data_IF_357535779775
#
_entry.id   IF_357535779775
#
_cell.length_a   1.000
_cell.length_b   1.000
_cell.length_c   1.000
_cell.angle_alpha   90.00
_cell.angle_beta   90.00
_cell.angle_gamma   90.00
#
_symmetry.space_group_name_H-M   'P 1'
#
loop_
_entity.id
_entity.type
_entity.pdbx_description
1 polymer ?
#
# COMPACT_ATOMS: atom_id res chain seq x y z
N UNK A 1 -70.65 10.92 -25.51
CA UNK A 1 -70.16 9.31 -25.85
C UNK A 1 -68.44 10.23 -25.57
N UNK A 2 -68.11 9.53 -24.54
CA UNK A 2 -66.40 9.95 -24.22
C UNK A 2 -65.45 8.90 -24.27
N UNK A 3 -64.87 8.61 -25.47
CA UNK A 3 -64.01 7.23 -25.14
C UNK A 3 -62.72 7.83 -23.96
N UNK A 4 -62.89 6.70 -22.85
CA UNK A 4 -61.67 6.75 -21.90
C UNK A 4 -60.73 5.91 -22.91
N UNK A 5 -59.66 6.03 -22.99
CA UNK A 5 -58.54 5.19 -23.47
C UNK A 5 -57.34 4.82 -22.27
N UNK A 6 -57.00 3.78 -21.74
CA UNK A 6 -56.65 3.25 -21.14
C UNK A 6 -54.90 3.60 -20.93
N UNK A 7 -54.11 4.16 -19.91
CA UNK A 7 -53.01 4.17 -19.97
C UNK A 7 -52.06 2.87 -19.45
N UNK A 8 -51.70 2.32 -20.31
CA UNK A 8 -50.71 1.11 -19.64
C UNK A 8 -49.40 1.54 -19.37
N UNK A 9 -49.38 1.29 -17.84
CA UNK A 9 -48.04 1.61 -17.35
C UNK A 9 -47.35 0.48 -17.64
N UNK A 10 -45.90 0.69 -18.45
CA UNK A 10 -45.17 -0.25 -18.67
C UNK A 10 -44.14 -0.15 -17.47
N UNK A 11 -44.07 -1.38 -16.61
CA UNK A 11 -43.01 -1.42 -15.46
C UNK A 11 -42.03 -1.82 -16.20
N UNK A 12 -41.15 -0.73 -17.00
CA UNK A 12 -39.65 -1.37 -16.62
C UNK A 12 -39.10 -1.68 -15.63
N UNK A 13 -38.86 -3.26 -15.56
CA UNK A 13 -37.88 -3.92 -14.41
C UNK A 13 -37.01 -3.73 -14.83
N UNK A 14 -35.93 -3.10 -14.61
CA UNK A 14 -34.78 -3.09 -14.64
C UNK A 14 -34.07 -3.84 -13.97
N UNK A 15 -33.43 -4.81 -14.51
CA UNK A 15 -32.88 -6.01 -14.01
C UNK A 15 -31.67 -5.35 -13.74
N UNK A 16 -31.37 -5.51 -12.05
CA UNK A 16 -30.59 -5.14 -11.00
C UNK A 16 -29.38 -6.39 -11.25
N UNK A 17 -29.10 -6.44 -12.14
CA UNK A 17 -27.36 -7.72 -12.52
C UNK A 17 -26.50 -7.52 -10.96
N UNK A 18 -26.86 -8.57 -9.99
CA UNK A 18 -26.66 -8.84 -8.61
C UNK A 18 -24.49 -8.69 -9.50
N UNK A 19 -24.19 -7.63 -9.34
CA UNK A 19 -22.28 -7.21 -9.62
C UNK A 19 -22.22 -8.79 -8.42
N UNK A 20 -21.90 -9.98 -9.03
CA UNK A 20 -21.06 -11.20 -8.29
C UNK A 20 -20.08 -10.35 -7.87
N UNK A 21 -20.51 -10.64 -6.40
CA UNK A 21 -19.30 -10.01 -5.36
C UNK A 21 -17.79 -10.91 -5.60
N UNK A 22 -16.99 -10.52 -5.94
CA UNK A 22 -15.80 -11.02 -6.19
C UNK A 22 -15.36 -11.50 -4.28
N UNK A 23 -14.84 -12.76 -3.91
CA UNK A 23 -14.66 -13.10 -2.93
C UNK A 23 -13.25 -13.20 -2.61
N UNK A 24 -12.76 -12.68 -0.90
CA UNK A 24 -11.68 -12.49 -0.84
C UNK A 24 -10.71 -13.59 -0.82
N UNK A 25 -9.69 -13.31 -1.75
CA UNK A 25 -8.75 -14.72 -2.35
C UNK A 25 -7.95 -15.00 -1.03
N UNK A 26 -7.74 -16.53 -1.38
CA UNK A 26 -7.03 -17.15 -0.37
C UNK A 26 -5.72 -17.62 -0.50
N UNK A 27 -5.14 -16.85 -1.48
CA UNK A 27 -3.91 -17.07 -1.66
C UNK A 27 -2.72 -15.92 -1.92
N UNK A 28 -1.22 -16.01 -0.64
CA UNK A 28 -1.00 -15.11 -0.13
C UNK A 28 -0.39 -14.02 -1.89
N UNK A 29 -0.35 -14.39 -2.82
CA UNK A 29 0.03 -13.96 -3.84
C UNK A 29 -0.92 -12.95 -4.48
N UNK A 30 -1.93 -12.81 -4.72
CA UNK A 30 -3.19 -12.55 -5.15
C UNK A 30 -3.96 -11.59 -3.93
N UNK A 31 -3.40 -11.69 -2.75
CA UNK A 31 -4.08 -11.34 -1.80
C UNK A 31 -4.09 -9.45 -1.07
N UNK A 32 -2.36 -9.32 -1.45
CA UNK A 32 -1.95 -7.78 -1.25
C UNK A 32 -2.43 -7.14 -2.52
N UNK A 33 -2.30 -7.85 -4.49
CA UNK A 33 -3.30 -6.99 -4.83
C UNK A 33 -4.67 -7.05 -4.76
N UNK A 34 -5.17 -7.94 -4.35
CA UNK A 34 -6.51 -7.62 -3.69
C UNK A 34 -7.13 -6.56 -3.22
N UNK A 35 -5.98 -6.07 -1.50
CA UNK A 35 -6.04 -5.25 -0.45
C UNK A 35 -6.05 -4.24 -1.60
N UNK A 36 -4.59 -3.86 -2.49
CA UNK A 36 -4.56 -2.70 -3.22
C UNK A 36 -6.12 -2.38 -4.03
N UNK A 37 -6.39 -3.19 -4.51
CA UNK A 37 -7.89 -2.59 -5.21
C UNK A 37 -9.03 -2.22 -4.58
N UNK A 38 -8.71 -3.01 -3.12
CA UNK A 38 -10.23 -3.04 -2.38
C UNK A 38 -9.95 -1.79 -1.71
N UNK A 39 -8.94 -1.09 -1.55
CA UNK A 39 -8.66 -0.48 -0.34
C UNK A 39 -9.72 0.81 0.43
N UNK A 40 -10.38 1.17 -0.77
CA UNK A 40 -10.92 2.56 -0.59
C UNK A 40 -12.69 2.11 -0.52
N UNK A 41 -12.89 0.77 -0.32
CA UNK A 41 -14.25 -0.02 -0.62
C UNK A 41 -14.82 0.57 1.19
N UNK A 42 -16.30 1.24 0.49
CA UNK A 42 -16.86 1.77 1.81
C UNK A 42 -17.45 0.52 2.84
N UNK A 43 -17.47 -0.82 2.26
CA UNK A 43 -17.57 -2.13 3.31
C UNK A 43 -16.52 -2.23 3.23
N UNK A 44 -16.17 -2.89 4.57
CA UNK A 44 -14.52 -3.20 4.79
C UNK A 44 -14.85 -4.82 5.33
N UNK A 45 -15.78 -5.64 5.28
CA UNK A 45 -15.46 -6.63 5.55
C UNK A 45 -14.89 -7.37 4.31
N UNK A 46 -14.74 -7.34 3.51
CA UNK A 46 -13.55 -7.70 2.25
C UNK A 46 -12.39 -7.75 2.55
N UNK A 47 -11.95 -6.51 3.55
CA UNK A 47 -10.54 -6.25 3.41
C UNK A 47 -10.46 -6.68 4.62
N UNK A 48 -11.50 -6.93 5.70
CA UNK A 48 -10.87 -7.56 6.96
C UNK A 48 -11.12 -8.92 6.82
N UNK A 49 -11.63 -9.80 6.29
CA UNK A 49 -11.51 -11.00 5.71
C UNK A 49 -10.04 -11.54 5.10
N UNK A 50 -9.67 -11.00 4.30
CA UNK A 50 -8.21 -10.79 3.58
C UNK A 50 -6.96 -10.34 4.43
N UNK A 51 -7.12 -9.12 5.56
CA UNK A 51 -6.26 -9.03 6.52
C UNK A 51 -6.04 -10.14 7.50
N UNK A 52 -7.37 -10.66 7.73
CA UNK A 52 -7.56 -11.69 8.79
C UNK A 52 -6.39 -13.48 8.01
N UNK A 53 -6.74 -13.27 6.94
CA UNK A 53 -6.59 -14.55 5.97
C UNK A 53 -4.45 -14.51 5.79
N UNK A 54 -4.38 -12.95 5.99
CA UNK A 54 -2.68 -12.87 5.40
C UNK A 54 -2.25 -12.79 7.04
N UNK A 55 -2.94 -12.55 8.00
CA UNK A 55 -2.56 -12.69 9.53
C UNK A 55 -2.13 -13.99 10.00
N UNK A 56 -3.29 -15.04 9.85
CA UNK A 56 -3.33 -16.59 9.89
C UNK A 56 -2.19 -17.10 8.59
N UNK A 57 -1.56 -16.48 7.23
CA UNK A 57 -1.03 -16.81 6.84
C UNK A 57 0.44 -16.93 7.49
N UNK A 58 1.41 -15.79 7.98
CA UNK A 58 2.07 -14.95 8.52
C UNK A 58 2.50 -16.49 9.66
N UNK A 59 1.39 -16.43 9.93
CA UNK A 59 2.06 -17.33 11.72
C UNK A 59 2.09 -19.14 11.16
N UNK A 60 1.82 -19.27 10.05
CA UNK A 60 2.20 -20.73 9.16
C UNK A 60 3.39 -20.40 8.47
N UNK A 61 3.22 -19.44 8.26
CA UNK A 61 4.50 -19.08 7.29
C UNK A 61 5.90 -19.36 7.51
N UNK A 62 7.22 -20.30 7.01
CA UNK A 62 8.51 -19.96 6.75
C UNK A 62 8.75 -18.20 6.97
N UNK A 63 8.80 -17.64 7.99
CA UNK A 63 9.26 -16.45 7.92
C UNK A 63 10.69 -15.84 7.43
N UNK A 64 11.34 -16.74 7.68
CA UNK A 64 13.16 -16.79 6.96
C UNK A 64 13.10 -16.26 5.25
N UNK A 65 12.10 -17.09 4.64
CA UNK A 65 11.72 -17.65 3.34
C UNK A 65 11.12 -15.93 3.24
N UNK A 66 9.90 -15.64 3.71
CA UNK A 66 9.44 -14.38 3.71
C UNK A 66 9.75 -13.46 3.66
N UNK A 67 11.03 -13.20 4.72
CA UNK A 67 12.01 -12.13 5.34
C UNK A 67 12.78 -12.01 3.56
N UNK A 68 13.47 -13.05 3.18
CA UNK A 68 14.11 -12.91 1.47
C UNK A 68 13.30 -12.16 0.49
N UNK A 69 11.92 -11.97 0.88
CA UNK A 69 11.15 -11.10 -0.07
C UNK A 69 10.04 -12.67 -0.82
N UNK A 70 9.21 -12.19 -1.59
CA UNK A 70 8.25 -13.13 -2.33
C UNK A 70 7.86 -12.48 -3.28
N UNK A 71 7.77 -12.87 -4.36
CA UNK A 71 7.10 -12.28 -5.99
C UNK A 71 5.24 -12.95 -5.52
N UNK A 72 5.03 -11.87 -6.16
CA UNK A 72 3.13 -11.21 -5.96
C UNK A 72 2.57 -11.35 -7.65
N UNK A 73 1.31 -11.82 -7.47
CA UNK A 73 0.63 -11.36 -8.59
C UNK A 73 0.21 -10.00 -8.99
N UNK A 74 0.41 -9.44 -10.56
CA UNK A 74 0.48 -8.24 -10.80
C UNK A 74 -0.72 -7.34 -10.58
N UNK A 75 -0.63 -6.10 -10.45
CA UNK A 75 -2.13 -5.67 -9.88
C UNK A 75 -2.99 -5.41 -11.40
N UNK A 76 -4.15 -5.90 -11.02
CA UNK A 76 -5.45 -5.28 -12.29
C UNK A 76 -5.19 -4.12 -12.84
N UNK A 77 -5.44 -3.90 -14.24
CA UNK A 77 -5.85 -2.48 -14.55
C UNK A 77 -6.97 -1.78 -14.04
N UNK A 78 -8.43 -2.29 -13.36
CA UNK A 78 -8.90 -2.24 -12.49
C UNK A 78 -8.47 -1.42 -11.25
N UNK A 79 -7.64 -1.87 -10.65
CA UNK A 79 -7.11 -1.02 -9.24
C UNK A 79 -6.40 -0.18 -9.91
N UNK A 80 -5.68 0.31 -11.03
CA UNK A 80 -4.98 1.65 -10.69
C UNK A 80 -5.87 2.83 -12.08
N UNK A 81 -6.64 1.93 -12.69
CA UNK A 81 -7.33 3.34 -13.70
C UNK A 81 -7.86 4.75 -13.17
N UNK A 82 -8.66 4.77 -12.01
CA UNK A 82 -9.06 5.52 -11.74
C UNK A 82 -7.89 6.23 -10.32
N UNK A 83 -7.22 6.38 -9.94
CA UNK A 83 -5.93 6.83 -9.76
C UNK A 83 -5.49 7.91 -10.17
N UNK A 84 -5.78 8.83 -8.80
CA UNK A 84 -5.05 10.45 -9.53
C UNK A 84 -3.49 10.25 -9.87
N UNK A 85 -3.07 11.21 -10.85
CA UNK A 85 -2.05 11.52 -11.25
C UNK A 85 -2.11 11.44 -12.77
N UNK A 86 -1.02 10.76 -13.43
CA UNK A 86 -0.50 10.00 -14.78
C UNK A 86 -1.17 9.31 -15.39
N UNK A 87 -1.54 8.74 -16.51
CA UNK A 87 -2.32 7.61 -16.99
C UNK A 87 -1.32 6.34 -16.83
N UNK A 88 -1.86 5.86 -15.04
CA UNK A 88 -1.37 4.72 -14.87
C UNK A 88 -1.70 3.32 -15.85
N UNK A 89 -0.39 2.49 -15.46
CA UNK A 89 -0.24 1.50 -16.42
C UNK A 89 -0.03 -0.15 -15.69
N UNK A 90 -0.39 -1.33 -16.01
CA UNK A 90 0.17 -2.79 -15.29
C UNK A 90 0.76 -3.19 -15.76
N UNK A 91 1.16 -2.95 -17.13
CA UNK A 91 2.37 -3.66 -18.54
C UNK A 91 3.64 -3.31 -17.68
N UNK A 92 4.30 -4.46 -17.40
CA UNK A 92 5.62 -4.87 -16.86
C UNK A 92 6.04 -4.36 -15.31
N UNK A 93 4.96 -4.29 -14.89
CA UNK A 93 4.78 -4.80 -13.40
C UNK A 93 5.78 -5.98 -12.67
N UNK A 94 6.62 -5.18 -11.84
CA UNK A 94 7.38 -6.52 -11.22
C UNK A 94 6.51 -6.21 -9.87
N UNK A 95 5.86 -7.60 -9.28
CA UNK A 95 5.41 -7.66 -7.72
C UNK A 95 6.43 -7.85 -6.95
N UNK A 96 6.78 -7.34 -6.12
CA UNK A 96 7.21 -8.18 -4.66
C UNK A 96 6.52 -7.68 -3.18
N UNK A 97 6.91 -8.15 -2.40
CA UNK A 97 6.66 -8.20 -1.20
C UNK A 97 7.54 -9.00 -0.15
N UNK A 98 7.81 -8.45 1.26
CA UNK A 98 8.27 -8.98 2.53
C UNK A 98 7.94 -8.37 3.69
N UNK A 99 7.81 -9.86 4.55
CA UNK A 99 7.56 -9.53 5.64
C UNK A 99 8.51 -9.36 6.87
N UNK A 100 7.90 -8.38 7.83
CA UNK A 100 8.96 -7.47 8.70
C UNK A 100 7.80 -7.82 9.98
N UNK A 101 9.02 -7.65 11.34
CA UNK A 101 8.24 -7.49 12.79
C UNK A 101 8.70 -6.32 13.43
N UNK A 102 8.02 -5.63 13.97
CA UNK A 102 8.49 -4.23 15.15
C UNK A 102 8.13 -4.89 16.48
N UNK A 103 8.99 -4.58 17.37
CA UNK A 103 8.77 -4.42 18.78
C UNK A 103 7.88 -3.82 19.70
N UNK A 104 7.24 -2.99 18.50
CA UNK A 104 6.11 -1.92 19.08
C UNK A 104 5.16 -1.98 18.69
N UNK A 105 3.85 -1.76 19.25
CA UNK A 105 2.44 -2.17 19.30
C UNK A 105 2.14 -1.40 18.08
N UNK A 106 1.01 -1.80 17.07
CA UNK A 106 0.59 -0.89 15.96
C UNK A 106 0.10 0.48 16.25
N UNK A 107 -0.28 0.91 16.94
CA UNK A 107 -0.41 2.35 17.20
C UNK A 107 0.71 3.06 17.64
N UNK A 108 1.90 3.08 17.87
CA UNK A 108 3.12 3.27 18.33
C UNK A 108 3.59 3.43 16.71
N UNK A 109 4.10 2.62 15.65
CA UNK A 109 4.41 2.15 14.97
C UNK A 109 3.31 3.49 13.59
N UNK A 110 2.20 3.50 13.89
CA UNK A 110 1.30 3.95 12.43
C UNK A 110 1.32 5.99 13.62
N UNK A 111 1.43 6.44 15.07
CA UNK A 111 2.14 7.62 15.45
C UNK A 111 3.34 7.73 14.33
N UNK A 112 4.34 7.49 14.64
CA UNK A 112 5.80 7.56 14.06
C UNK A 112 5.34 7.46 12.53
N UNK A 113 4.30 6.91 11.47
CA UNK A 113 4.65 6.66 10.41
C UNK A 113 3.81 7.56 9.69
N UNK A 114 2.58 8.58 10.54
CA UNK A 114 1.92 9.74 9.87
C UNK A 114 2.08 10.81 11.15
N UNK A 115 3.17 11.16 11.85
CA UNK A 115 3.16 12.25 12.28
C UNK A 115 4.56 13.03 11.90
N UNK A 116 5.93 11.99 11.79
CA UNK A 116 6.95 12.03 11.82
C UNK A 116 7.25 12.47 10.43
N UNK A 117 8.74 12.75 9.87
CA UNK A 117 9.28 12.69 8.77
C UNK A 117 9.90 12.08 8.31
N UNK A 118 9.65 10.86 7.51
CA UNK A 118 10.96 9.94 7.16
C UNK A 118 12.40 10.26 7.23
N UNK A 119 12.49 11.49 6.74
CA UNK A 119 13.64 12.30 6.80
C UNK A 119 14.28 12.09 7.95
N UNK A 120 13.96 12.33 9.01
CA UNK A 120 13.91 12.07 10.49
C UNK A 120 14.34 10.71 11.71
N UNK A 121 13.34 9.78 10.54
CA UNK A 121 13.55 8.34 11.18
C UNK A 121 14.43 7.38 10.04
N UNK A 122 14.59 7.88 9.22
CA UNK A 122 15.65 6.79 7.95
C UNK A 122 16.35 8.01 7.17
N UNK A 123 17.40 8.36 7.98
CA UNK A 123 18.12 9.60 7.55
C UNK A 123 18.92 9.34 6.51
N UNK A 124 19.47 8.21 6.33
CA UNK A 124 20.36 7.14 5.40
C UNK A 124 19.59 7.22 3.77
N UNK A 125 17.88 6.88 4.24
CA UNK A 125 17.32 6.53 3.28
C UNK A 125 16.78 7.96 2.50
N UNK A 126 16.07 8.73 3.38
CA UNK A 126 15.14 9.91 2.49
C UNK A 126 16.63 11.11 3.16
N UNK A 127 16.95 12.01 1.98
CA UNK A 127 17.16 13.44 2.43
C UNK A 127 16.34 14.15 2.46
N UNK A 128 14.97 14.16 1.59
CA UNK A 128 14.10 15.03 1.82
C UNK A 128 12.39 13.86 2.02
N UNK A 129 11.35 14.14 2.87
CA UNK A 129 10.83 13.65 2.56
C UNK A 129 9.59 14.58 3.28
N UNK A 130 8.37 15.29 2.74
CA UNK A 130 7.29 16.11 3.34
C UNK A 130 6.14 15.86 2.49
N UNK A 131 5.27 15.52 3.31
CA UNK A 131 3.78 14.92 3.87
C UNK A 131 3.15 16.28 3.51
N UNK A 132 1.90 15.85 3.26
CA UNK A 132 0.82 17.11 3.41
C UNK A 132 -0.65 16.02 3.45
N UNK A 133 -1.25 16.66 4.02
CA UNK A 133 -2.16 15.45 4.35
C UNK A 133 -3.60 16.34 4.18
N UNK A 134 -4.24 16.05 3.42
CA UNK A 134 -5.53 16.58 2.63
C UNK A 134 -6.60 16.51 4.20
N UNK A 135 -6.67 15.14 4.38
CA UNK A 135 -7.41 14.92 5.68
C UNK A 135 -7.12 13.88 6.65
N UNK A 136 -7.61 13.90 7.69
CA UNK A 136 -7.33 12.50 9.32
C UNK A 136 -5.96 13.23 9.57
N UNK A 137 -5.11 14.15 9.44
CA UNK A 137 -4.16 14.56 10.18
C UNK A 137 -4.19 14.17 11.78
N UNK A 138 -5.16 14.97 11.97
CA UNK A 138 -5.56 15.31 13.45
C UNK A 138 -6.12 14.10 14.15
N UNK A 139 -6.75 13.05 13.48
CA UNK A 139 -7.62 12.02 13.98
C UNK A 139 -7.31 10.48 13.85
N UNK A 140 -5.92 10.32 12.67
CA UNK A 140 -5.59 9.14 12.48
C UNK A 140 -4.74 8.40 13.48
N UNK A 141 -4.23 9.48 13.86
CA UNK A 141 -3.20 8.74 15.71
C UNK A 141 -4.17 8.20 16.80
N UNK A 142 -5.38 8.54 16.79
CA UNK A 142 -5.67 8.60 18.06
C UNK A 142 -6.88 7.29 17.96
N UNK A 143 -7.31 6.77 16.71
CA UNK A 143 -8.26 6.06 16.08
C UNK A 143 -9.48 7.33 16.34
N UNK A 144 -9.43 8.41 16.31
CA UNK A 144 -10.97 9.47 16.66
C UNK A 144 -11.45 9.05 14.81
N UNK A 145 -10.37 9.16 13.47
CA UNK A 145 -10.81 8.63 12.38
C UNK A 145 -10.07 7.43 11.96
N UNK A 146 -11.11 6.91 11.30
CA UNK A 146 -10.43 5.66 10.29
C UNK A 146 -9.22 5.58 8.96
N UNK A 147 -9.58 7.02 8.32
CA UNK A 147 -9.16 7.12 7.28
C UNK A 147 -8.31 8.73 7.28
N UNK A 148 -6.92 8.50 6.42
CA UNK A 148 -6.46 9.66 6.27
C UNK A 148 -5.54 9.93 4.82
N UNK A 149 -5.34 10.64 4.33
CA UNK A 149 -5.56 10.86 2.95
C UNK A 149 -4.10 11.86 2.54
N UNK A 150 -3.30 12.11 1.83
CA UNK A 150 -2.23 13.48 1.39
C UNK A 150 -1.60 13.27 0.59
N UNK A 151 -0.47 13.80 0.25
CA UNK A 151 0.76 14.07 -1.06
C UNK A 151 1.66 13.64 0.00
N UNK A 152 2.73 13.12 -0.64
CA UNK A 152 4.39 13.00 -0.13
C UNK A 152 5.25 13.46 -1.52
N UNK A 153 6.26 14.17 -1.22
CA UNK A 153 7.36 14.91 -1.67
C UNK A 153 8.20 13.96 -1.41
N UNK A 154 9.19 13.28 -1.62
CA UNK A 154 10.66 12.79 -1.42
C UNK A 154 11.43 12.68 -1.97
N UNK A 155 12.63 12.80 -1.73
CA UNK A 155 14.26 12.91 -2.13
C UNK A 155 15.13 11.32 -1.79
N UNK A 156 14.80 10.16 -2.43
CA UNK A 156 15.46 8.79 -1.14
C UNK A 156 16.96 8.97 -1.93
N UNK A 157 18.04 8.75 -1.20
CA UNK A 157 19.23 8.07 -1.85
C UNK A 157 19.13 6.71 -2.12
N UNK A 158 19.07 6.03 -3.43
CA UNK A 158 18.79 4.56 -3.40
C UNK A 158 20.77 4.20 -4.13
N UNK A 159 21.51 4.81 -3.12
CA UNK A 159 22.77 4.05 -3.27
C UNK A 159 23.86 4.19 -4.87
N UNK A 160 23.54 3.14 -5.47
CA UNK A 160 24.71 3.36 -6.95
C UNK A 160 23.52 3.55 -7.99
N UNK A 161 22.39 3.77 -7.83
CA UNK A 161 21.75 4.06 -8.52
C UNK A 161 20.88 5.92 -8.27
N UNK A 162 22.06 6.28 -7.70
CA UNK A 162 21.85 7.87 -7.26
C UNK A 162 20.54 8.17 -6.41
N UNK A 163 19.83 10.07 -6.63
CA UNK A 163 18.84 10.11 -5.62
C UNK A 163 17.69 9.76 -6.49
N UNK A 164 16.35 9.59 -5.76
CA UNK A 164 15.21 9.42 -6.89
C UNK A 164 14.85 10.20 -5.90
N UNK A 165 13.60 11.48 -6.86
CA UNK A 165 12.68 11.94 -6.40
C UNK A 165 11.27 11.20 -7.04
N UNK A 166 10.40 10.99 -5.87
CA UNK A 166 9.28 11.03 -6.47
C UNK A 166 8.15 12.02 -5.51
N UNK A 167 7.23 11.98 -6.30
CA UNK A 167 5.85 12.35 -6.31
C UNK A 167 4.65 11.34 -5.81
N UNK A 168 4.07 11.46 -4.86
CA UNK A 168 3.08 9.86 -4.32
C UNK A 168 1.66 10.65 -3.66
N UNK A 169 0.87 10.00 -4.15
CA UNK A 169 -0.53 9.84 -2.95
C UNK A 169 -0.21 8.79 -2.37
N UNK A 170 -0.78 9.33 -1.02
CA UNK A 170 -0.80 8.08 0.62
C UNK A 170 -2.25 8.24 1.02
N UNK A 171 -2.41 7.07 1.18
CA UNK A 171 -3.28 6.87 2.03
C UNK A 171 -3.31 5.52 3.29
N UNK A 172 -4.24 6.26 4.41
CA UNK A 172 -4.13 5.32 5.71
C UNK A 172 -5.73 4.59 5.83
N UNK A 173 -5.62 3.71 6.74
CA UNK A 173 -6.94 3.31 7.18
C UNK A 173 -6.76 2.05 8.32
N UNK A 174 -7.41 2.24 9.37
CA UNK A 174 -7.56 1.16 9.96
C UNK A 174 -8.91 0.72 10.00
N UNK A 175 -8.23 -0.90 10.23
CA UNK A 175 -9.55 -1.92 9.61
C UNK A 175 -9.50 -2.74 11.34
N UNK A 176 -10.61 -3.20 12.53
CA UNK A 176 -11.02 -3.75 13.23
C UNK A 176 -11.32 -5.38 12.74
N UNK A 177 -10.59 -5.90 13.59
CA UNK A 177 -10.23 -7.45 13.26
C UNK A 177 -10.80 -8.17 14.37
N UNK A 178 -10.26 -9.29 14.62
CA UNK A 178 -10.41 -10.55 15.65
C UNK A 178 -9.48 -10.28 16.51
N UNK A 179 -8.54 -10.03 15.77
CA UNK A 179 -7.02 -10.08 16.68
C UNK A 179 -6.89 -8.26 17.36
N UNK A 180 -7.65 -7.28 17.13
CA UNK A 180 -7.49 -6.07 17.06
C UNK A 180 -7.20 -5.19 15.95
N UNK A 181 -6.51 -3.79 16.02
CA UNK A 181 -6.93 -3.09 15.01
C UNK A 181 -5.31 -3.06 14.22
N UNK A 182 -6.03 -3.39 12.96
CA UNK A 182 -4.67 -3.56 11.56
C UNK A 182 -4.39 -2.18 11.17
N UNK A 183 -3.24 -1.78 10.67
CA UNK A 183 -2.73 -0.50 10.16
C UNK A 183 -2.58 -0.70 9.01
N UNK A 184 -3.53 -0.60 7.88
CA UNK A 184 -3.04 -0.06 6.24
C UNK A 184 -2.69 1.14 5.54
N UNK A 185 -1.62 1.18 4.84
CA UNK A 185 -0.82 1.79 4.33
C UNK A 185 -1.06 1.75 2.80
N UNK A 186 -1.74 2.85 1.75
CA UNK A 186 -1.39 2.72 0.32
C UNK A 186 -0.45 3.75 -0.01
N UNK A 187 -0.38 3.20 -1.36
CA UNK A 187 0.35 4.58 -1.67
C UNK A 187 0.42 4.58 -3.39
N UNK A 188 0.52 5.14 -4.30
CA UNK A 188 1.09 5.20 -5.57
C UNK A 188 2.37 6.54 -6.33
N UNK A 189 2.64 6.37 -6.88
CA UNK A 189 3.19 7.48 -8.04
C UNK A 189 2.22 8.49 -8.68
N UNK A 190 2.45 9.91 -8.57
CA UNK A 190 1.57 10.44 -9.16
C UNK A 190 2.39 11.21 -10.66
N UNK A 191 3.49 11.21 -10.75
CA UNK A 191 4.07 11.32 -11.74
C UNK A 191 5.30 10.30 -12.13
N UNK A 192 5.98 10.55 -13.04
CA UNK A 192 7.41 9.27 -13.49
C UNK A 192 8.38 9.93 -12.43
N UNK A 193 8.92 8.68 -11.52
CA UNK A 193 10.11 8.92 -10.95
C UNK A 193 11.64 8.97 -11.55
N UNK A 194 12.31 10.13 -11.32
CA UNK A 194 13.69 10.06 -11.85
C UNK A 194 15.06 9.99 -11.19
N UNK A 195 15.98 9.08 -11.55
CA UNK A 195 17.41 8.87 -10.70
C UNK A 195 18.14 9.87 -11.38
N UNK A 196 19.07 10.15 -10.34
CA UNK A 196 20.19 11.46 -10.91
C UNK A 196 21.16 10.42 -11.34
N UNK A 197 21.46 9.00 -11.19
CA UNK A 197 22.62 7.90 -12.02
C UNK A 197 21.86 7.31 -12.97
N UNK A 198 22.55 6.63 -14.17
CA UNK A 198 22.63 5.75 -14.65
C UNK A 198 21.34 5.58 -15.81
N UNK A 199 20.80 6.67 -16.01
CA UNK A 199 19.40 7.45 -16.65
C UNK A 199 18.08 6.50 -15.72
N UNK A 200 17.84 5.90 -14.29
CA UNK A 200 17.08 5.72 -14.23
C UNK A 200 15.37 6.34 -14.38
N UNK A 201 14.45 5.39 -14.38
CA UNK A 201 13.21 5.89 -14.51
C UNK A 201 12.52 5.04 -14.14
N UNK A 202 11.07 5.36 -13.07
CA UNK A 202 10.27 4.35 -12.92
C UNK A 202 9.57 5.14 -13.29
N UNK A 203 8.51 4.24 -14.26
CA UNK A 203 6.72 4.75 -14.53
C UNK A 203 6.24 4.77 -14.06
N UNK A 204 5.89 3.81 -13.48
CA UNK A 204 4.86 3.26 -12.13
C UNK A 204 5.61 2.92 -10.83
N UNK A 205 5.00 3.25 -9.76
CA UNK A 205 5.30 2.29 -8.34
C UNK A 205 3.81 1.92 -7.46
N UNK A 206 3.75 1.39 -7.10
CA UNK A 206 2.41 0.98 -6.21
C UNK A 206 2.93 0.53 -4.85
N UNK A 207 2.25 0.57 -3.94
CA UNK A 207 2.68 -0.10 -2.58
C UNK A 207 1.58 -0.05 -1.92
N UNK A 208 1.33 -1.51 -0.80
CA UNK A 208 0.36 -1.68 0.02
C UNK A 208 1.30 -1.94 1.37
N UNK A 209 0.88 -1.80 1.98
CA UNK A 209 1.25 -2.11 3.82
C UNK A 209 0.68 -2.27 4.99
N UNK A 210 0.55 -4.03 5.57
CA UNK A 210 -0.31 -4.15 6.72
C UNK A 210 0.51 -4.03 7.42
N UNK A 211 0.05 -3.84 8.88
CA UNK A 211 0.58 -3.74 10.16
C UNK A 211 -0.74 -4.51 10.78
N UNK A 212 -0.27 -5.64 11.53
CA UNK A 212 -0.99 -6.81 12.37
C UNK A 212 -0.69 -6.47 13.74
N UNK A 213 -1.35 -6.49 14.68
CA UNK A 213 -1.20 -6.18 16.14
C UNK A 213 -0.86 -7.81 16.64
N UNK A 214 0.91 -8.09 16.96
CA UNK A 214 1.24 -9.49 17.65
C UNK A 214 1.51 -9.26 19.38
N UNK A 215 0.60 -9.30 20.11
CA UNK A 215 0.94 -9.53 21.66
C UNK A 215 1.34 -7.94 21.95
N UNK A 216 2.75 -7.23 22.19
CA UNK A 216 3.15 -6.13 22.84
C UNK A 216 3.70 -5.75 21.22
N UNK A 217 4.10 -6.23 20.00
CA UNK A 217 4.37 -5.76 18.85
C UNK A 217 3.97 -5.78 17.73
N UNK A 218 4.24 -6.06 16.48
CA UNK A 218 3.59 -5.88 15.25
C UNK A 218 4.11 -6.83 14.35
N UNK A 219 3.49 -7.42 13.32
CA UNK A 219 3.97 -8.01 12.39
C UNK A 219 3.44 -6.94 11.35
N UNK A 220 4.39 -7.47 10.08
CA UNK A 220 4.53 -6.18 8.82
C UNK A 220 4.17 -7.00 7.45
N UNK A 221 3.33 -6.92 6.25
CA UNK A 221 3.91 -7.23 5.27
C UNK A 221 3.71 -6.13 4.25
N UNK A 222 4.49 -5.74 3.40
CA UNK A 222 4.85 -4.94 2.18
C UNK A 222 4.77 -5.43 0.84
N UNK A 223 4.14 -5.02 0.35
CA UNK A 223 3.56 -5.12 -0.95
C UNK A 223 3.92 -3.86 -2.00
N UNK A 224 5.23 -4.40 -3.18
CA UNK A 224 4.97 -3.28 -3.87
C UNK A 224 5.26 -3.78 -5.28
N UNK A 225 4.72 -2.64 -6.33
CA UNK A 225 4.66 -2.71 -7.70
C UNK A 225 5.46 -1.80 -8.29
N UNK A 226 6.48 -2.09 -9.55
CA UNK A 226 6.92 -1.36 -10.49
C UNK A 226 7.57 -1.41 -11.63
N UNK A 227 7.44 -0.67 -12.28
CA UNK A 227 7.96 -0.39 -13.93
C UNK A 227 9.51 0.17 -13.35
N UNK A 228 10.17 -0.30 -13.98
CA UNK A 228 11.75 0.20 -13.79
C UNK A 228 12.75 0.21 -15.10
N UNK A 229 13.17 1.25 -15.30
CA UNK A 229 13.70 1.23 -16.73
C UNK A 229 15.21 2.44 -16.70
N UNK A 230 16.51 1.84 -16.88
CA UNK A 230 18.00 1.90 -17.01
C UNK A 230 18.29 2.11 -18.50
N UNK A 231 19.08 2.95 -18.55
CA UNK A 231 19.81 2.89 -20.03
C UNK A 231 20.98 1.43 -20.46
N UNK A 232 21.24 1.48 -19.15
CA UNK A 232 22.76 -0.02 -19.22
C UNK A 232 21.93 -0.80 -18.36
N UNK A 233 21.60 -2.07 -19.05
CA UNK A 233 21.17 -3.21 -18.26
C UNK A 233 19.97 -3.46 -18.18
N UNK A 234 19.55 -5.14 -17.44
CA UNK A 234 18.27 -5.45 -16.70
C UNK A 234 18.00 -4.92 -15.80
N UNK A 235 17.07 -3.97 -15.71
CA UNK A 235 16.69 -3.27 -14.10
C UNK A 235 16.41 -3.84 -13.31
N UNK A 236 15.43 -5.00 -13.63
CA UNK A 236 14.28 -5.55 -12.85
C UNK A 236 14.40 -6.52 -11.50
N UNK A 237 15.45 -7.30 -11.77
CA UNK A 237 16.25 -7.87 -10.55
C UNK A 237 16.90 -7.02 -9.66
N UNK A 238 17.20 -6.30 -10.22
CA UNK A 238 17.76 -5.28 -9.14
C UNK A 238 17.21 -4.17 -8.35
N UNK A 239 15.80 -3.81 -8.68
CA UNK A 239 14.93 -3.41 -7.94
C UNK A 239 14.63 -3.66 -7.05
N UNK A 240 13.82 -4.97 -6.89
CA UNK A 240 12.95 -5.73 -6.54
C UNK A 240 14.14 -6.14 -5.14
N UNK A 241 15.27 -6.57 -5.24
CA UNK A 241 16.41 -6.92 -4.35
C UNK A 241 16.69 -5.42 -3.48
N UNK A 242 16.87 -4.17 -4.17
CA UNK A 242 16.73 -2.84 -3.30
C UNK A 242 15.91 -2.98 -2.23
N UNK A 243 14.77 -2.94 -3.62
CA UNK A 243 13.63 -2.54 -2.14
C UNK A 243 13.46 -3.45 -1.16
N UNK A 244 13.71 -4.87 -1.13
CA UNK A 244 13.91 -5.54 0.05
C UNK A 244 14.94 -4.97 0.95
N UNK A 245 15.81 -4.64 0.29
CA UNK A 245 17.44 -4.08 1.56
C UNK A 245 16.69 -2.50 2.35
N UNK A 246 15.92 -2.38 1.53
CA UNK A 246 15.21 -0.93 1.89
C UNK A 246 14.41 -0.65 3.09
N UNK A 247 13.62 -1.68 2.86
CA UNK A 247 12.60 -2.15 4.00
C UNK A 247 12.72 -2.28 5.05
N UNK A 248 13.91 -4.16 4.77
CA UNK A 248 14.31 -4.28 6.19
C UNK A 248 14.87 -3.21 6.78
N UNK A 249 15.78 -2.39 6.32
CA UNK A 249 16.27 -0.92 6.88
C UNK A 249 15.48 -0.20 7.42
N UNK A 250 14.77 -0.38 6.65
CA UNK A 250 13.65 1.16 7.00
C UNK A 250 12.70 0.71 8.37
N UNK A 251 12.31 -1.08 8.39
CA UNK A 251 12.05 -1.62 9.64
C UNK A 251 12.77 -1.75 11.12
N UNK A 252 14.40 -1.36 11.26
CA UNK A 252 15.36 -1.60 12.00
C UNK A 252 15.43 0.14 12.41
N UNK A 253 15.47 0.97 11.53
CA UNK A 253 15.80 2.26 11.61
C UNK A 253 14.53 3.08 12.81
N UNK A 254 12.95 2.86 11.53
CA UNK A 254 11.80 2.80 12.49
C UNK A 254 11.95 2.55 13.86
N UNK A 255 12.34 0.61 14.41
CA UNK A 255 12.10 0.49 15.80
C UNK A 255 13.48 1.53 16.23
N UNK A 256 14.37 1.69 15.79
CA UNK A 256 15.77 2.40 16.76
C UNK A 256 14.83 3.91 16.54
N UNK A 257 14.42 4.42 16.16
CA UNK A 257 13.75 6.02 15.95
C UNK A 257 12.81 5.95 17.60
N UNK A 258 11.86 4.92 17.45
CA UNK A 258 10.65 4.71 18.22
C UNK A 258 11.45 4.36 19.33
N UNK A 259 12.29 3.93 19.54
CA UNK A 259 12.80 3.33 20.95
C UNK A 259 13.40 4.89 21.54
N UNK A 260 13.70 5.82 21.05
CA UNK A 260 15.05 6.93 21.28
C UNK A 260 13.68 7.97 21.25
N UNK A 261 12.42 8.06 21.16
CA UNK A 261 12.05 9.40 20.84
C UNK A 261 10.49 9.09 21.34
N UNK A 262 9.60 7.99 21.28
CA UNK A 262 8.56 7.70 22.09
C UNK A 262 8.24 6.67 23.17
#
# INVERSE_FOLDING_TARGET
>A
MVYRTPIAWMFALSAMGCKKVDEAPKEYESALAYMFEHFDDEDPERLVETVEFLDEWLVGADLEAAEEGLSIQNLPQSAVGGLAGHAHKTDGLEGVSLATSSRYPTCMLMEALTQYSFARMMPDVYITYDREFDSGQDCIATRDCLWAEGSVYSVADWGVLGEVTADRRIEYRWIETAEGWAFLQRWWLTEESTGTRLGLSIGDQYYIGINFPDGDGTRRIHGSWLTMEMVTGDASTGASKQLIKNWKKDAEDLDAWISANL
#
